data_IF_507591545219
#
_entry.id   IF_507591545219
#
_cell.length_a   1.000
_cell.length_b   1.000
_cell.length_c   1.000
_cell.angle_alpha   90.00
_cell.angle_beta   90.00
_cell.angle_gamma   90.00
#
_symmetry.space_group_name_H-M   'P 1'
#
loop_
_entity.id
_entity.type
_entity.pdbx_description
1 polymer ?
#
# COMPACT_ATOMS: atom_id res chain seq x y z
N UNK A 1 -16.76 -27.02 -3.89
CA UNK A 1 -17.95 -26.99 -2.83
C UNK A 1 -18.33 -25.47 -2.92
N UNK A 2 -19.27 -24.84 -2.91
CA UNK A 2 -19.80 -23.56 -2.70
C UNK A 2 -19.66 -23.20 -1.60
N UNK A 3 -19.00 -23.00 -0.88
CA UNK A 3 -18.63 -22.88 0.52
C UNK A 3 -19.64 -22.02 1.59
N UNK A 4 -20.38 -20.78 0.65
CA UNK A 4 -21.28 -20.10 1.30
C UNK A 4 -22.50 -20.00 0.91
N UNK A 5 -23.74 -20.02 1.34
CA UNK A 5 -24.94 -20.06 0.67
C UNK A 5 -25.45 -18.53 0.57
N UNK A 6 -26.72 -18.29 -0.36
CA UNK A 6 -27.16 -17.19 -1.05
C UNK A 6 -27.72 -16.43 -0.12
N UNK A 7 -28.05 -17.24 0.86
CA UNK A 7 -28.34 -15.78 2.37
C UNK A 7 -27.08 -15.36 3.22
N UNK A 8 -26.08 -16.60 3.10
CA UNK A 8 -24.65 -16.23 4.09
C UNK A 8 -24.19 -14.87 3.00
N UNK A 9 -23.92 -14.98 1.66
CA UNK A 9 -24.04 -14.13 0.77
C UNK A 9 -24.07 -12.56 0.99
N UNK A 10 -25.62 -12.72 1.11
CA UNK A 10 -26.55 -11.18 1.58
C UNK A 10 -25.82 -10.59 2.23
N UNK A 11 -25.58 -11.50 3.68
CA UNK A 11 -25.50 -10.81 4.91
C UNK A 11 -23.97 -10.74 4.65
N UNK A 12 -22.63 -10.98 4.26
CA UNK A 12 -21.52 -10.79 3.42
C UNK A 12 -21.61 -9.23 3.07
N UNK A 13 -21.97 -9.51 2.14
CA UNK A 13 -22.67 -8.16 1.56
C UNK A 13 -22.99 -6.31 2.23
N UNK A 14 -23.95 -7.11 3.17
CA UNK A 14 -24.52 -5.76 4.02
C UNK A 14 -23.36 -5.54 4.95
N UNK A 15 -22.65 -6.42 5.61
CA UNK A 15 -21.24 -6.39 6.27
C UNK A 15 -20.38 -5.15 5.79
N UNK A 16 -20.14 -5.73 4.42
CA UNK A 16 -19.08 -5.16 3.72
C UNK A 16 -19.51 -3.86 3.47
N UNK A 17 -21.15 -3.67 2.79
CA UNK A 17 -21.52 -1.98 2.88
C UNK A 17 -21.41 -1.41 3.97
N UNK A 18 -22.02 -2.25 5.44
CA UNK A 18 -21.57 -1.70 6.60
C UNK A 18 -20.35 -0.82 6.70
N UNK A 19 -19.35 -1.23 6.05
CA UNK A 19 -17.68 -0.83 6.74
C UNK A 19 -17.31 -1.59 7.36
N UNK A 20 -17.71 -2.57 7.86
CA UNK A 20 -17.33 -4.03 8.68
C UNK A 20 -15.36 -4.25 8.56
N UNK A 21 -14.92 -4.63 9.20
CA UNK A 21 -13.25 -5.08 8.74
C UNK A 21 -13.43 -6.06 8.79
N UNK A 22 -12.16 -6.68 7.59
CA UNK A 22 -12.11 -8.35 6.66
C UNK A 22 -12.28 -9.24 8.49
N UNK A 23 -11.54 -8.71 9.45
CA UNK A 23 -11.31 -9.23 10.85
C UNK A 23 -12.71 -9.39 11.32
N UNK A 24 -13.51 -8.26 11.25
CA UNK A 24 -14.85 -8.23 11.89
C UNK A 24 -15.94 -9.31 11.06
N UNK A 25 -15.73 -9.69 10.08
CA UNK A 25 -16.38 -10.35 9.13
C UNK A 25 -15.90 -12.21 9.29
N UNK A 26 -14.05 -12.28 8.91
CA UNK A 26 -13.95 -13.14 9.73
C UNK A 26 -14.31 -14.07 11.03
N UNK A 27 -14.40 -13.13 12.28
CA UNK A 27 -14.83 -13.02 13.37
C UNK A 27 -16.49 -13.80 13.46
N UNK A 28 -17.37 -12.99 12.55
CA UNK A 28 -19.02 -13.29 12.33
C UNK A 28 -19.07 -14.86 11.61
N UNK A 29 -18.64 -14.71 10.37
CA UNK A 29 -18.77 -16.26 10.03
C UNK A 29 -17.61 -17.62 10.84
N UNK A 30 -16.93 -17.15 11.62
CA UNK A 30 -15.90 -17.74 12.23
C UNK A 30 -14.90 -18.83 11.09
N UNK A 31 -14.73 -17.85 10.05
CA UNK A 31 -13.61 -18.40 8.97
C UNK A 31 -12.40 -18.02 8.83
N UNK A 32 -11.65 -18.31 8.22
CA UNK A 32 -10.27 -17.74 7.97
C UNK A 32 -10.16 -16.26 7.20
N UNK A 33 -9.25 -15.40 7.75
CA UNK A 33 -9.23 -14.26 6.18
C UNK A 33 -8.57 -14.44 5.52
N UNK A 34 -8.10 -15.54 4.94
CA UNK A 34 -7.82 -15.83 3.81
C UNK A 34 -8.72 -16.17 2.60
N UNK A 35 -9.84 -16.76 3.33
CA UNK A 35 -11.41 -17.25 2.60
C UNK A 35 -12.51 -16.41 2.43
N UNK A 36 -12.28 -15.43 3.38
CA UNK A 36 -13.40 -14.34 3.50
C UNK A 36 -12.96 -13.40 2.10
N UNK A 37 -11.47 -12.89 2.15
CA UNK A 37 -10.87 -12.22 1.00
C UNK A 37 -11.19 -12.86 -0.51
N UNK A 38 -11.17 -14.38 -0.39
CA UNK A 38 -11.29 -14.90 -1.42
C UNK A 38 -13.03 -14.50 -2.07
N UNK A 39 -13.68 -14.75 -1.21
CA UNK A 39 -14.98 -14.53 -1.40
C UNK A 39 -15.31 -13.09 -1.44
N UNK A 40 -14.40 -11.96 -0.71
CA UNK A 40 -14.70 -10.57 -1.01
C UNK A 40 -14.08 -10.60 -2.78
N UNK A 41 -13.29 -10.79 -3.30
CA UNK A 41 -12.96 -10.73 -4.75
C UNK A 41 -14.08 -11.49 -5.82
N UNK A 42 -14.65 -12.83 -5.19
CA UNK A 42 -15.46 -13.15 -5.89
C UNK A 42 -16.94 -12.10 -6.46
N UNK A 43 -17.44 -11.75 -4.94
CA UNK A 43 -18.22 -10.49 -5.67
C UNK A 43 -18.03 -9.50 -5.61
N UNK A 44 -16.81 -8.58 -5.62
CA UNK A 44 -16.45 -7.82 -6.35
C UNK A 44 -16.28 -7.84 -7.85
N UNK A 45 -16.57 -9.09 -8.27
CA UNK A 45 -16.23 -9.34 -9.53
C UNK A 45 -17.56 -9.22 -10.14
N UNK A 46 -18.41 -10.23 -9.13
CA UNK A 46 -19.83 -10.18 -9.49
C UNK A 46 -20.55 -8.34 -9.45
N UNK A 47 -20.10 -7.49 -8.94
CA UNK A 47 -20.10 -6.43 -9.37
C UNK A 47 -21.41 -6.29 -7.62
N UNK A 48 -21.51 -7.18 -7.02
CA UNK A 48 -22.13 -7.02 -5.74
C UNK A 48 -21.71 -5.97 -4.24
N UNK A 49 -20.59 -6.26 -4.38
CA UNK A 49 -19.87 -5.25 -3.55
C UNK A 49 -19.23 -3.84 -4.35
N UNK A 50 -19.51 -2.44 -3.82
CA UNK A 50 -18.13 -1.49 -4.69
C UNK A 50 -16.57 -1.83 -4.78
N UNK A 51 -16.48 -2.06 -3.26
CA UNK A 51 -15.04 -1.89 -2.53
C UNK A 51 -14.53 -3.27 -2.04
N UNK A 52 -13.10 -3.18 -2.15
CA UNK A 52 -13.13 -4.16 -0.67
C UNK A 52 -12.96 -4.07 0.18
N UNK A 53 -13.12 -5.00 1.25
CA UNK A 53 -13.41 -4.36 3.12
C UNK A 53 -11.91 -4.04 3.32
N UNK A 54 -12.23 -3.30 4.24
CA UNK A 54 -10.75 -3.04 4.78
C UNK A 54 -10.33 -3.77 5.85
N UNK A 55 -8.93 -4.09 5.40
CA UNK A 55 -8.20 -4.72 6.85
C UNK A 55 -7.86 -3.40 8.43
N UNK A 56 -7.78 -4.07 9.07
CA UNK A 56 -7.62 -3.56 10.20
C UNK A 56 -6.04 -3.56 10.37
N UNK A 57 -5.49 -4.34 10.67
CA UNK A 57 -3.85 -4.87 10.46
C UNK A 57 -3.59 -4.86 8.94
N UNK A 58 -3.25 -3.56 8.33
CA UNK A 58 -2.37 -3.49 7.31
C UNK A 58 -1.02 -3.76 7.31
N UNK A 59 -0.43 -5.33 7.23
CA UNK A 59 0.63 -5.78 7.20
C UNK A 59 1.21 -4.90 5.97
N UNK A 60 1.10 -4.31 5.14
CA UNK A 60 1.69 -3.33 3.85
C UNK A 60 2.66 -2.87 4.72
N UNK A 61 3.92 -3.17 4.53
CA UNK A 61 5.09 -2.48 5.32
C UNK A 61 5.29 -1.69 4.60
N UNK A 62 5.28 0.04 4.11
CA UNK A 62 5.11 1.17 3.23
C UNK A 62 6.24 1.07 2.60
N UNK A 63 6.21 1.38 1.77
CA UNK A 63 8.30 1.89 1.29
C UNK A 63 9.58 2.42 2.05
N UNK A 64 8.41 3.51 2.97
CA UNK A 64 9.03 4.20 4.24
C UNK A 64 9.52 3.48 4.86
N UNK A 65 8.33 2.92 5.59
CA UNK A 65 8.85 1.74 6.56
C UNK A 65 10.36 1.14 6.84
N UNK A 66 10.35 0.80 5.21
CA UNK A 66 11.74 0.05 5.33
C UNK A 66 12.97 0.86 4.85
N UNK A 67 12.92 2.34 5.40
CA UNK A 67 13.75 3.41 5.97
C UNK A 67 13.91 3.45 6.55
N UNK A 68 13.23 3.85 7.57
CA UNK A 68 12.93 4.18 9.00
C UNK A 68 14.09 3.48 9.86
N UNK A 69 14.93 4.42 10.59
CA UNK A 69 15.91 3.77 11.23
C UNK A 69 17.29 3.51 10.62
N UNK A 70 17.41 3.76 8.88
CA UNK A 70 18.65 3.34 8.77
C UNK A 70 19.46 4.76 8.10
N UNK A 71 20.93 5.24 8.43
CA UNK A 71 21.65 6.26 7.86
C UNK A 71 21.96 6.05 6.37
N UNK A 72 20.82 6.24 5.63
CA UNK A 72 21.33 6.38 4.21
C UNK A 72 22.24 6.98 3.50
N UNK A 73 22.43 7.96 4.59
CA UNK A 73 23.62 9.00 4.46
C UNK A 73 24.92 8.86 4.50
N UNK A 74 25.15 8.04 5.28
CA UNK A 74 26.38 7.78 5.63
C UNK A 74 26.90 6.15 5.30
N UNK A 75 25.62 4.95 4.95
CA UNK A 75 26.12 3.80 4.72
C UNK A 75 25.94 3.30 3.17
N UNK A 76 26.80 2.52 2.76
CA UNK A 76 26.53 1.94 1.20
C UNK A 76 25.10 1.36 1.39
N UNK A 77 25.36 0.98 0.47
CA UNK A 77 23.85 0.45 -0.70
C UNK A 77 23.78 -0.75 0.30
N UNK A 78 25.46 -1.58 -0.19
CA UNK A 78 25.92 -3.18 -0.07
C UNK A 78 25.26 -3.54 1.53
N UNK A 79 25.82 -1.79 2.66
CA UNK A 79 25.44 -1.99 4.17
C UNK A 79 24.10 -2.17 4.59
N UNK A 80 22.97 -2.02 3.63
CA UNK A 80 21.93 -1.62 3.76
C UNK A 80 21.23 -2.67 3.32
N UNK A 81 21.62 -3.45 2.16
CA UNK A 81 21.05 -4.91 1.88
C UNK A 81 21.59 -5.81 2.50
N UNK A 82 22.44 -5.73 2.74
CA UNK A 82 22.71 -6.68 4.41
C UNK A 82 22.01 -6.61 5.46
N UNK A 83 21.89 -5.18 5.98
CA UNK A 83 20.89 -4.99 7.19
C UNK A 83 19.73 -5.44 6.85
N UNK A 84 19.00 -4.93 5.97
CA UNK A 84 17.62 -5.43 5.35
C UNK A 84 16.85 -6.44 4.80
N UNK A 85 17.91 -7.42 4.68
CA UNK A 85 18.11 -8.92 4.09
C UNK A 85 17.44 -8.47 2.68
N UNK A 86 17.29 -7.42 1.76
CA UNK A 86 17.37 -7.75 0.76
C UNK A 86 18.38 -7.27 -0.27
N UNK A 87 18.10 -8.09 -1.71
CA UNK A 87 19.23 -7.44 -2.33
C UNK A 87 19.69 -6.42 -3.16
N UNK A 88 20.64 -5.57 -2.63
CA UNK A 88 21.21 -4.65 -3.40
C UNK A 88 20.26 -4.09 -4.55
N UNK A 89 20.03 -4.50 -5.63
CA UNK A 89 19.00 -4.77 -6.84
C UNK A 89 17.74 -4.28 -6.07
N UNK A 90 17.36 -4.72 -5.37
CA UNK A 90 15.59 -4.25 -4.93
C UNK A 90 15.62 -2.84 -4.02
N UNK A 91 17.31 -2.32 -3.43
CA UNK A 91 17.40 -1.87 -2.78
C UNK A 91 17.06 -0.25 -3.40
N UNK A 92 18.25 -0.34 -4.41
CA UNK A 92 18.40 0.72 -5.70
C UNK A 92 17.23 1.26 -6.35
N UNK A 93 16.39 -0.10 -6.21
CA UNK A 93 14.97 -0.02 -7.15
C UNK A 93 13.88 0.91 -5.72
N UNK A 94 13.83 0.63 -4.84
CA UNK A 94 13.48 1.36 -3.60
C UNK A 94 13.89 3.10 -3.26
N UNK A 95 15.52 2.80 -3.55
CA UNK A 95 15.85 4.29 -3.15
C UNK A 95 15.29 5.20 -4.79
N UNK A 96 15.45 4.70 -5.93
CA UNK A 96 15.12 5.34 -6.77
C UNK A 96 13.60 5.70 -7.29
N UNK A 97 12.20 4.99 -6.48
CA UNK A 97 10.89 5.20 -6.59
C UNK A 97 11.04 6.21 -5.46
N UNK A 98 11.72 6.34 -4.35
CA UNK A 98 11.34 7.65 -3.32
C UNK A 98 12.05 8.93 -3.57
N UNK A 99 13.40 8.78 -4.83
CA UNK A 99 14.08 9.85 -4.64
C UNK A 99 15.48 9.92 -3.75
N UNK A 100 15.30 9.13 -2.71
CA UNK A 100 16.39 9.11 -2.09
C UNK A 100 18.01 8.86 -2.50
N UNK A 101 18.92 9.53 -2.12
CA UNK A 101 20.05 9.04 -1.98
C UNK A 101 20.90 8.47 -1.10
N UNK A 102 21.84 7.39 -2.00
CA UNK A 102 22.66 6.78 -0.53
C UNK A 102 24.25 6.93 -0.91
N UNK A 103 24.95 6.84 -0.06
CA UNK A 103 26.66 7.22 0.16
C UNK A 103 27.24 6.63 -1.11
N UNK A 104 26.93 5.64 -1.61
CA UNK A 104 27.26 5.19 -2.81
C UNK A 104 26.55 5.02 -4.40
N UNK A 105 25.52 5.82 -4.14
CA UNK A 105 24.36 6.05 -5.36
C UNK A 105 23.39 6.95 -5.78
N UNK A 106 24.54 7.79 -6.18
CA UNK A 106 23.53 9.08 -7.12
C UNK A 106 22.37 8.40 -7.91
N UNK A 107 21.01 8.41 -7.40
CA UNK A 107 19.99 8.22 -8.71
C UNK A 107 20.18 9.61 -9.96
N UNK A 108 20.02 8.32 -11.16
CA UNK A 108 20.46 9.08 -12.62
C UNK A 108 19.51 10.32 -12.93
N UNK A 109 20.39 11.57 -13.53
CA UNK A 109 19.82 12.59 -13.15
C UNK A 109 18.32 12.80 -13.68
N UNK A 110 18.11 11.78 -14.92
CA UNK A 110 16.27 11.88 -15.71
C UNK A 110 15.33 11.59 -14.07
N UNK A 111 15.84 10.94 -13.52
CA UNK A 111 14.81 10.54 -11.88
C UNK A 111 14.92 12.34 -11.42
N UNK A 112 15.48 12.59 -10.72
CA UNK A 112 16.18 13.87 -10.63
C UNK A 112 15.07 14.98 -10.91
N UNK A 113 14.75 14.87 -12.73
CA UNK A 113 14.50 15.69 -13.73
C UNK A 113 12.60 15.30 -13.12
N UNK A 114 12.49 14.05 -13.24
CA UNK A 114 10.72 14.18 -13.24
C UNK A 114 10.24 13.92 -11.80
N UNK A 115 11.48 14.21 -10.55
CA UNK A 115 10.83 14.51 -9.43
C UNK A 115 11.21 16.50 -9.30
N UNK A 116 11.50 16.80 -9.78
CA UNK A 116 11.48 18.34 -9.73
C UNK A 116 9.92 18.42 -10.51
N UNK A 117 9.97 17.65 -11.31
CA UNK A 117 8.27 17.98 -12.13
C UNK A 117 7.21 17.56 -11.21
N UNK A 118 8.03 16.27 -10.72
CA UNK A 118 6.45 16.12 -9.69
C UNK A 118 6.69 16.49 -8.17
N UNK A 119 7.82 17.23 -7.88
CA UNK A 119 7.45 17.87 -6.97
C UNK A 119 6.63 19.52 -7.30
N UNK A 120 7.22 20.10 -8.04
CA UNK A 120 6.40 21.10 -8.74
C UNK A 120 4.72 20.58 -8.86
N UNK A 121 4.07 19.74 -9.65
CA UNK A 121 3.11 19.33 -9.93
C UNK A 121 2.66 19.12 -8.54
N UNK A 122 3.37 19.22 -7.71
CA UNK A 122 2.55 18.56 -5.99
C UNK A 122 2.67 20.31 -5.42
N UNK A 123 3.76 21.09 -5.94
CA UNK A 123 3.74 22.25 -4.81
C UNK A 123 2.46 23.21 -6.25
N UNK A 124 1.93 23.22 -7.54
CA UNK A 124 0.91 23.04 -8.15
C UNK A 124 -0.65 23.12 -7.64
N UNK A 125 -0.48 21.70 -7.77
CA UNK A 125 -1.92 20.85 -6.83
C UNK A 125 -2.31 21.54 -5.77
N UNK A 126 -1.32 21.60 -5.16
CA UNK A 126 -1.50 22.25 -3.38
C UNK A 126 -2.13 23.81 -3.74
N UNK A 127 -1.24 25.20 -4.65
CA UNK A 127 -1.62 26.02 -4.75
C UNK A 127 -3.38 26.16 -5.45
N UNK A 128 -3.47 24.99 -5.88
CA UNK A 128 -4.70 25.07 -6.59
C UNK A 128 -6.20 24.72 -5.64
N UNK A 129 -5.96 24.09 -4.47
CA UNK A 129 -6.51 24.11 -3.29
C UNK A 129 -6.77 24.86 -2.15
N UNK A 130 -5.61 26.47 -2.29
CA UNK A 130 -5.40 27.04 -1.15
C UNK A 130 -5.96 28.46 -1.21
N UNK A 131 -6.74 28.84 -2.35
CA UNK A 131 -7.30 30.32 -2.30
C UNK A 131 -9.12 29.91 -2.98
N UNK A 132 -9.72 29.48 -1.44
CA UNK A 132 -10.89 29.33 -2.09
C UNK A 132 -11.95 28.82 -0.99
N UNK A 133 -11.42 29.97 0.25
CA UNK A 133 -12.34 29.75 1.52
C UNK A 133 -11.70 30.58 2.91
N UNK A 134 -12.81 31.83 3.09
CA UNK A 134 -12.53 32.96 3.61
C UNK A 134 -12.23 34.00 3.25
#
# INVERSE_FOLDING_TARGET
VRSFTPDEETDFVNQVVAGATIEAIAAHFGRNIKQIRGKALSLLREGRIAAMPVQETSSAKTREDLLEGLDLANMAVAEIAEKTGKSERGFKFILSGLGLFAKNYVVPAKLVKLEAKAALANKLGKLTLGEGAM
#
